data_IF_900797687590
#
_entry.id   IF_900797687590
#
_cell.length_a   1.000
_cell.length_b   1.000
_cell.length_c   1.000
_cell.angle_alpha   90.00
_cell.angle_beta   90.00
_cell.angle_gamma   90.00
#
_symmetry.space_group_name_H-M   'P 1'
#
loop_
_entity.id
_entity.type
_entity.pdbx_description
1 polymer ?
#
# COMPACT_ATOMS: atom_id res chain seq x y z
N UNK A 1 -3.75 20.00 -32.80
CA UNK A 1 -4.09 18.96 -32.25
C UNK A 1 -5.99 19.84 -31.59
N UNK A 2 -6.55 19.24 -31.24
CA UNK A 2 -7.76 19.88 -31.45
C UNK A 2 -7.65 20.03 -29.56
N UNK A 3 -7.95 21.35 -29.16
CA UNK A 3 -7.87 21.77 -27.68
C UNK A 3 -9.31 20.90 -27.55
N UNK A 4 -9.91 21.12 -27.71
CA UNK A 4 -11.39 20.60 -27.37
C UNK A 4 -11.26 19.21 -26.72
N UNK A 5 -10.74 18.28 -27.61
CA UNK A 5 -10.25 16.58 -27.96
C UNK A 5 -9.64 16.15 -26.88
N UNK A 6 -8.45 17.71 -26.69
CA UNK A 6 -7.99 17.08 -24.92
C UNK A 6 -8.95 16.96 -23.90
N UNK A 7 -9.33 18.42 -23.87
CA UNK A 7 -9.90 18.51 -22.67
C UNK A 7 -11.07 17.51 -22.40
N UNK A 8 -11.97 17.31 -23.39
CA UNK A 8 -12.93 16.24 -23.51
C UNK A 8 -12.18 14.31 -22.98
N UNK A 9 -10.97 14.18 -23.34
CA UNK A 9 -10.43 13.26 -23.23
C UNK A 9 -9.47 13.12 -21.49
N UNK A 10 -9.28 14.65 -20.92
CA UNK A 10 -8.94 14.55 -20.19
C UNK A 10 -10.30 14.52 -18.88
N UNK A 11 -11.36 15.36 -19.18
CA UNK A 11 -12.79 15.05 -18.48
C UNK A 11 -12.68 14.27 -17.64
N UNK A 12 -12.72 13.27 -17.80
CA UNK A 12 -12.79 12.17 -16.56
C UNK A 12 -12.18 12.22 -14.96
N UNK A 13 -10.79 12.63 -15.35
CA UNK A 13 -10.02 12.97 -14.21
C UNK A 13 -10.01 14.12 -13.82
N UNK A 14 -10.45 15.11 -14.41
CA UNK A 14 -11.06 16.33 -13.46
C UNK A 14 -12.51 16.29 -13.34
N UNK A 15 -13.06 15.55 -13.38
CA UNK A 15 -14.22 14.79 -12.67
C UNK A 15 -14.25 14.54 -11.07
N UNK A 16 -13.01 13.46 -11.48
CA UNK A 16 -12.42 12.62 -10.10
C UNK A 16 -12.28 13.79 -9.07
N UNK A 17 -10.55 14.65 -9.48
CA UNK A 17 -9.89 15.75 -8.92
C UNK A 17 -11.20 16.70 -8.40
N UNK A 18 -11.91 17.31 -9.32
CA UNK A 18 -12.84 18.48 -8.64
C UNK A 18 -14.32 17.90 -7.67
N UNK A 19 -14.24 16.87 -7.74
CA UNK A 19 -15.39 15.92 -7.21
C UNK A 19 -14.51 15.47 -5.80
N UNK A 20 -13.62 15.59 -5.90
CA UNK A 20 -12.67 14.89 -4.66
C UNK A 20 -12.10 16.21 -3.60
N UNK A 21 -11.69 16.78 -4.60
CA UNK A 21 -10.80 18.41 -3.83
C UNK A 21 -11.42 19.37 -3.78
N UNK A 22 -12.43 19.64 -4.72
CA UNK A 22 -13.09 20.65 -5.25
C UNK A 22 -14.24 20.52 -4.13
N UNK A 23 -15.14 19.98 -4.31
CA UNK A 23 -16.75 19.79 -4.18
C UNK A 23 -16.38 18.94 -2.56
N UNK A 24 -14.88 18.15 -2.11
CA UNK A 24 -14.55 17.70 -0.48
C UNK A 24 -15.69 16.18 -0.37
N UNK A 25 -16.22 15.63 -1.81
CA UNK A 25 -16.94 14.55 -1.62
C UNK A 25 -16.17 13.45 -1.55
N UNK A 26 -16.40 11.48 -0.89
CA UNK A 26 -16.16 10.84 -0.78
C UNK A 26 -15.80 10.15 -2.32
N UNK A 27 -14.48 9.16 -2.09
CA UNK A 27 -14.25 8.93 -3.73
C UNK A 27 -15.05 7.85 -3.97
N UNK A 28 -15.93 7.29 -3.03
CA UNK A 28 -17.36 6.42 -3.42
C UNK A 28 -18.05 7.01 -4.19
N UNK A 29 -18.26 8.48 -3.73
CA UNK A 29 -19.61 9.06 -4.15
C UNK A 29 -19.11 9.57 -5.95
N UNK A 30 -17.72 9.73 -6.14
CA UNK A 30 -16.77 10.80 -6.86
C UNK A 30 -17.36 9.81 -8.38
N UNK A 31 -16.46 8.29 -7.68
CA UNK A 31 -16.03 7.56 -8.73
C UNK A 31 -17.21 6.89 -9.91
N UNK A 32 -18.41 6.42 -9.14
CA UNK A 32 -19.53 6.33 -10.52
C UNK A 32 -19.86 7.05 -10.95
N UNK A 33 -19.64 8.80 -10.36
CA UNK A 33 -20.17 9.77 -11.56
C UNK A 33 -19.09 10.02 -12.78
N UNK A 34 -18.05 9.55 -12.61
CA UNK A 34 -16.87 9.44 -13.01
C UNK A 34 -16.92 8.49 -14.31
N UNK A 35 -17.13 7.44 -13.57
CA UNK A 35 -17.07 6.21 -14.45
C UNK A 35 -18.50 6.54 -15.57
N UNK A 36 -19.97 6.82 -14.35
CA UNK A 36 -20.78 7.59 -15.97
C UNK A 36 -20.56 8.03 -17.19
N UNK A 37 -20.05 9.72 -16.31
CA UNK A 37 -19.39 10.69 -17.54
C UNK A 37 -18.59 9.83 -18.75
N UNK A 38 -17.81 8.83 -17.96
CA UNK A 38 -17.11 8.54 -19.06
C UNK A 38 -17.65 7.55 -19.94
N UNK A 39 -17.95 6.84 -19.79
CA UNK A 39 -19.12 6.36 -20.39
C UNK A 39 -19.99 6.66 -21.74
N UNK A 40 -20.80 8.04 -21.01
CA UNK A 40 -21.51 8.89 -21.71
C UNK A 40 -20.33 9.49 -23.09
N UNK A 41 -18.95 9.82 -22.77
CA UNK A 41 -18.29 9.89 -23.97
C UNK A 41 -17.41 9.53 -24.40
N UNK A 42 -17.60 8.01 -24.04
CA UNK A 42 -17.12 6.99 -24.98
C UNK A 42 -18.26 6.52 -25.92
N UNK A 43 -20.00 6.55 -25.63
CA UNK A 43 -21.03 6.46 -26.36
C UNK A 43 -21.31 7.25 -27.15
N UNK A 44 -21.03 8.86 -26.86
CA UNK A 44 -21.10 9.76 -28.00
C UNK A 44 -20.15 10.55 -28.99
N UNK A 45 -18.76 11.20 -27.52
CA UNK A 45 -18.11 12.45 -27.82
C UNK A 45 -16.68 11.53 -28.73
N UNK A 46 -16.59 9.84 -28.41
CA UNK A 46 -15.44 9.39 -29.19
C UNK A 46 -16.26 8.03 -29.24
N UNK A 47 -17.26 8.46 -30.27
CA UNK A 47 -17.70 7.85 -31.05
C UNK A 47 -16.96 7.09 -32.05
N UNK A 48 -17.02 5.33 -31.50
CA UNK A 48 -15.97 4.33 -32.08
C UNK A 48 -16.18 4.11 -34.00
N UNK A 49 -15.71 5.32 -34.11
CA UNK A 49 -16.02 5.33 -35.82
C UNK A 49 -17.08 5.06 -36.72
N UNK A 50 -17.93 5.62 -36.26
CA UNK A 50 -19.87 5.81 -36.51
C UNK A 50 -20.22 4.07 -35.97
N UNK A 51 -20.21 3.65 -35.36
CA UNK A 51 -20.14 2.46 -34.79
C UNK A 51 -21.83 2.40 -34.18
N UNK A 52 -22.86 1.74 -34.49
CA UNK A 52 -23.78 1.40 -33.70
C UNK A 52 -23.73 1.08 -32.32
N UNK A 53 -25.00 1.60 -31.27
CA UNK A 53 -24.97 1.79 -30.16
C UNK A 53 -24.79 0.06 -29.62
N UNK A 54 -24.88 -1.01 -30.30
CA UNK A 54 -24.91 -1.91 -30.34
C UNK A 54 -23.34 -2.76 -30.40
N UNK A 55 -22.94 -2.19 -31.56
CA UNK A 55 -21.41 -2.05 -31.49
C UNK A 55 -20.73 -1.72 -30.56
N UNK A 56 -20.75 -0.34 -30.21
CA UNK A 56 -20.19 0.06 -29.31
C UNK A 56 -20.31 -0.39 -27.74
N UNK A 57 -21.29 -0.90 -27.40
CA UNK A 57 -21.22 -2.31 -26.34
C UNK A 57 -20.67 -3.67 -26.56
N UNK A 58 -20.08 -3.61 -27.57
CA UNK A 58 -19.43 -5.15 -27.89
C UNK A 58 -18.02 -4.50 -27.77
N UNK A 59 -17.57 -3.37 -27.75
CA UNK A 59 -16.16 -3.25 -27.99
C UNK A 59 -15.99 -2.43 -26.03
N UNK A 60 -17.35 -2.07 -25.68
CA UNK A 60 -16.95 -1.29 -24.25
C UNK A 60 -16.80 -2.61 -23.35
N UNK A 61 -17.65 -3.73 -23.31
CA UNK A 61 -18.45 -4.85 -22.42
C UNK A 61 -16.61 -5.72 -22.11
N UNK A 62 -15.98 -5.64 -22.56
CA UNK A 62 -14.75 -6.69 -22.03
C UNK A 62 -14.24 -5.90 -21.46
N UNK A 63 -14.36 -4.50 -21.70
CA UNK A 63 -13.28 -3.31 -20.90
C UNK A 63 -13.68 -3.01 -18.91
N UNK A 64 -14.90 -2.85 -19.31
CA UNK A 64 -16.28 -2.82 -18.16
C UNK A 64 -15.70 -4.10 -17.71
N UNK A 65 -15.75 -5.71 -17.84
CA UNK A 65 -15.43 -6.71 -17.35
C UNK A 65 -14.05 -6.81 -16.91
N UNK A 66 -13.08 -6.33 -17.28
CA UNK A 66 -11.83 -6.77 -17.19
C UNK A 66 -11.53 -5.59 -16.26
N UNK A 67 -12.41 -4.07 -16.04
CA UNK A 67 -11.82 -3.53 -15.00
C UNK A 67 -12.77 -3.93 -13.71
N UNK A 68 -13.58 -4.87 -13.44
CA UNK A 68 -14.23 -5.16 -12.65
C UNK A 68 -13.45 -5.98 -12.20
N UNK A 69 -13.29 -7.34 -12.75
CA UNK A 69 -11.85 -8.40 -12.41
C UNK A 69 -10.80 -7.94 -11.70
N UNK A 70 -10.37 -7.05 -11.92
CA UNK A 70 -9.04 -5.80 -11.79
C UNK A 70 -9.35 -5.38 -10.60
N UNK A 71 -10.25 -4.70 -10.40
CA UNK A 71 -11.07 -3.92 -8.86
C UNK A 71 -12.05 -5.08 -8.16
N UNK A 72 -12.03 -6.50 -8.52
CA UNK A 72 -12.22 -7.62 -7.49
C UNK A 72 -11.01 -8.03 -6.74
N UNK A 73 -9.93 -8.55 -7.41
CA UNK A 73 -8.70 -8.64 -6.76
C UNK A 73 -8.56 -7.66 -5.88
N UNK A 74 -8.29 -6.37 -6.62
CA UNK A 74 -7.48 -5.23 -5.25
C UNK A 74 -8.60 -5.79 -4.04
N UNK A 75 -9.88 -5.56 -4.24
CA UNK A 75 -10.90 -5.95 -2.84
C UNK A 75 -10.29 -6.82 -2.22
N UNK A 76 -10.33 -8.15 -2.53
CA UNK A 76 -10.15 -9.34 -2.51
C UNK A 76 -8.85 -8.90 -1.01
N UNK A 77 -7.44 -8.45 -1.67
CA UNK A 77 -6.37 -8.11 -1.25
C UNK A 77 -6.56 -6.93 0.39
N UNK A 78 -7.23 -6.34 -0.41
CA UNK A 78 -8.15 -5.02 0.71
C UNK A 78 -8.69 -6.14 1.98
N UNK A 79 -9.18 -6.73 1.23
CA UNK A 79 -10.42 -7.57 2.15
C UNK A 79 -9.36 -8.83 3.49
N UNK A 80 -8.45 -9.33 2.87
CA UNK A 80 -7.07 -9.92 3.76
C UNK A 80 -6.96 -9.28 5.08
N UNK A 81 -6.20 -7.96 4.31
CA UNK A 81 -5.28 -7.14 5.04
C UNK A 81 -6.43 -6.52 6.41
N UNK A 82 -7.25 -6.10 5.86
CA UNK A 82 -8.23 -5.66 7.29
C UNK A 82 -8.52 -6.98 8.19
N UNK A 83 -8.83 -8.18 7.68
CA UNK A 83 -9.19 -9.11 8.62
C UNK A 83 -8.53 -9.39 9.11
N UNK A 84 -7.24 -9.31 8.60
CA UNK A 84 -5.44 -9.20 10.14
C UNK A 84 -5.82 -8.09 11.06
N UNK A 85 -6.11 -7.11 10.54
CA UNK A 85 -6.29 -5.50 11.06
C UNK A 85 -7.45 -5.57 12.22
N UNK A 86 -8.69 -5.89 11.94
CA UNK A 86 -9.64 -6.41 12.68
C UNK A 86 -9.37 -7.39 13.36
N UNK A 87 -8.82 -8.41 13.29
CA UNK A 87 -8.52 -9.69 14.47
C UNK A 87 -7.30 -9.09 15.19
N UNK A 88 -6.31 -8.24 15.14
CA UNK A 88 -5.84 -7.97 15.95
C UNK A 88 -6.49 -6.78 17.07
N UNK A 89 -7.08 -5.81 16.54
CA UNK A 89 -8.10 -5.25 17.42
C UNK A 89 -9.12 -5.55 18.15
N UNK A 90 -9.61 -6.87 17.83
CA UNK A 90 -10.59 -7.62 18.71
C UNK A 90 -10.06 -8.35 19.35
N UNK A 91 -8.75 -8.90 19.62
CA UNK A 91 -8.17 -9.75 20.20
C UNK A 91 -7.41 -9.02 21.16
N UNK A 92 -7.01 -7.50 20.67
CA UNK A 92 -6.20 -6.60 21.46
C UNK A 92 -4.38 -6.93 21.56
N UNK A 93 -4.06 -7.88 20.54
CA UNK A 93 -3.05 -8.29 20.17
C UNK A 93 -2.29 -6.97 19.61
N UNK A 94 -3.31 -5.83 18.63
CA UNK A 94 -2.40 -4.63 18.59
C UNK A 94 -2.37 -3.91 19.16
N UNK A 95 -2.68 -3.73 20.50
CA UNK A 95 -1.99 -3.42 21.74
C UNK A 95 -0.29 -3.62 22.26
N UNK A 96 0.09 -4.84 21.97
CA UNK A 96 1.37 -5.43 21.95
C UNK A 96 2.07 -5.67 21.17
N UNK A 97 1.91 -5.41 20.11
CA UNK A 97 2.17 -4.54 18.82
C UNK A 97 2.93 -3.80 18.79
N UNK A 98 2.03 -2.39 19.39
CA UNK A 98 2.54 -1.33 19.59
C UNK A 98 3.66 -1.07 21.26
N UNK A 99 3.58 -2.06 21.90
CA UNK A 99 4.20 -1.92 22.92
C UNK A 99 5.46 -2.62 23.04
N UNK A 100 5.83 -3.78 22.11
CA UNK A 100 6.82 -4.38 21.11
C UNK A 100 7.50 -3.10 20.48
N UNK A 101 7.14 -2.76 19.71
CA UNK A 101 7.54 -1.32 19.26
C UNK A 101 8.48 -0.15 20.13
N UNK A 102 7.59 0.35 21.05
CA UNK A 102 8.00 1.12 22.08
C UNK A 102 9.02 0.80 22.82
N UNK A 103 9.42 -0.83 23.04
CA UNK A 103 10.24 -1.01 23.59
C UNK A 103 11.77 -1.05 23.02
N UNK A 104 11.62 -0.61 22.20
CA UNK A 104 12.95 -0.81 21.03
C UNK A 104 13.59 0.57 21.31
N UNK A 105 12.99 1.42 21.55
CA UNK A 105 13.43 2.52 22.55
C UNK A 105 12.69 3.48 23.17
N UNK A 106 13.20 4.02 24.29
CA UNK A 106 12.76 5.42 24.69
C UNK A 106 12.33 6.58 24.66
N UNK A 107 13.71 6.70 23.33
CA UNK A 107 13.68 7.82 22.84
C UNK A 107 12.39 8.09 21.42
N UNK A 108 10.83 8.91 21.83
CA UNK A 108 10.13 9.18 21.54
C UNK A 108 10.24 9.60 19.75
N UNK A 109 11.60 10.29 19.59
CA UNK A 109 11.47 10.43 18.14
C UNK A 109 12.74 9.16 16.98
N UNK A 110 12.66 8.50 17.84
CA UNK A 110 13.05 7.40 17.16
C UNK A 110 11.93 6.45 17.11
N UNK A 111 11.17 6.50 17.67
CA UNK A 111 9.55 5.66 17.44
C UNK A 111 9.07 6.63 16.49
N UNK A 112 9.00 7.76 16.77
CA UNK A 112 8.45 8.22 15.16
C UNK A 112 8.94 7.76 14.09
N UNK A 113 9.89 7.71 13.45
CA UNK A 113 10.75 6.90 12.54
C UNK A 113 10.62 5.90 12.65
N UNK A 114 10.42 4.68 13.14
CA UNK A 114 9.95 3.67 12.93
C UNK A 114 8.53 3.47 12.89
N UNK A 115 8.12 3.96 13.35
CA UNK A 115 5.99 4.05 13.88
C UNK A 115 5.63 4.96 12.64
N UNK A 116 6.11 5.83 11.97
CA UNK A 116 5.76 6.20 11.14
C UNK A 116 6.37 6.38 9.78
N UNK A 117 7.54 5.53 9.63
CA UNK A 117 8.43 5.21 8.48
C UNK A 117 7.93 3.41 8.17
N UNK A 118 9.18 3.40 8.93
CA UNK A 118 9.65 2.02 8.53
C UNK A 118 8.56 0.81 8.85
N UNK A 119 7.72 1.22 10.04
CA UNK A 119 6.26 0.34 9.73
C UNK A 119 5.44 0.41 8.70
N UNK A 120 5.21 1.38 8.36
CA UNK A 120 4.08 1.91 7.06
C UNK A 120 4.69 1.24 6.14
N UNK A 121 6.39 1.54 5.98
CA UNK A 121 6.52 0.64 4.42
C UNK A 121 6.59 -0.60 4.55
N UNK A 122 6.60 -1.32 5.87
CA UNK A 122 6.46 -2.77 6.23
C UNK A 122 4.73 -3.29 5.99
N UNK A 123 4.30 -2.67 6.61
CA UNK A 123 2.47 -2.73 6.30
C UNK A 123 1.99 -2.12 4.38
N UNK A 124 2.63 -1.66 3.98
CA UNK A 124 2.38 -1.08 2.91
C UNK A 124 2.39 -2.55 2.00
N UNK A 125 3.95 -2.90 1.82
CA UNK A 125 4.17 -4.32 1.43
C UNK A 125 3.45 -5.31 1.55
N UNK A 126 2.63 -5.73 2.94
CA UNK A 126 1.95 -6.94 3.09
C UNK A 126 0.62 -6.92 2.72
N UNK A 127 -0.03 -5.20 3.09
CA UNK A 127 -1.34 -5.17 2.83
C UNK A 127 -1.80 -3.87 1.99
N UNK A 128 -0.84 -2.70 1.33
CA UNK A 128 -1.19 -2.09 0.16
C UNK A 128 -2.30 -0.98 0.94
N UNK A 129 -2.76 -0.33 0.10
CA UNK A 129 -4.17 0.58 -0.05
C UNK A 129 -4.73 1.40 1.14
N UNK A 130 -3.21 1.91 1.69
CA UNK A 130 -3.41 2.99 2.51
C UNK A 130 -3.63 2.50 4.18
N UNK A 131 -3.78 0.89 4.05
CA UNK A 131 -3.61 0.64 5.21
C UNK A 131 -2.88 1.13 6.77
N UNK A 132 -1.48 1.14 6.15
CA UNK A 132 -0.70 1.16 7.13
C UNK A 132 -0.96 2.45 7.48
N UNK A 133 -1.44 3.33 6.62
CA UNK A 133 -1.65 5.23 7.69
C UNK A 133 -2.44 5.09 8.22
N UNK A 134 -3.67 4.33 8.38
CA UNK A 134 -4.45 3.54 9.25
C UNK A 134 -4.44 2.73 10.25
N UNK A 135 -3.42 2.41 10.50
CA UNK A 135 -2.19 1.71 11.78
C UNK A 135 -1.64 2.79 12.61
N UNK A 136 -0.72 3.11 11.41
CA UNK A 136 0.35 4.39 12.08
C UNK A 136 0.04 5.60 13.28
N UNK A 137 -0.92 5.87 12.12
CA UNK A 137 -1.59 7.21 12.93
C UNK A 137 -2.07 7.35 14.47
N UNK A 138 -3.03 6.20 14.97
CA UNK A 138 -3.27 5.62 16.29
C UNK A 138 -2.26 5.48 17.12
N UNK A 139 -1.41 4.35 16.49
CA UNK A 139 0.13 3.83 17.14
C UNK A 139 0.80 5.32 17.78
N UNK A 140 0.91 6.16 16.89
CA UNK A 140 1.53 7.69 17.35
C UNK A 140 0.94 8.73 18.40
N UNK A 141 -0.76 8.48 18.32
CA UNK A 141 -1.14 9.23 19.33
C UNK A 141 -1.12 8.24 20.16
N UNK A 142 -1.63 7.32 20.27
CA UNK A 142 -1.31 6.35 21.37
C UNK A 142 0.05 6.26 22.33
N UNK A 143 0.95 6.65 21.68
CA UNK A 143 2.45 6.97 22.08
C UNK A 143 2.31 9.05 23.03
N UNK A 144 0.69 9.28 22.75
CA UNK A 144 0.85 11.00 23.11
C UNK A 144 1.03 11.93 22.04
N UNK A 145 1.56 11.50 20.80
CA UNK A 145 1.62 12.16 19.90
C UNK A 145 0.07 13.33 19.84
N UNK A 146 0.12 14.39 19.27
CA UNK A 146 -0.85 15.08 18.56
C UNK A 146 -1.70 14.37 17.78
N UNK A 147 -2.63 14.15 17.38
CA UNK A 147 -3.58 13.22 16.35
C UNK A 147 -3.54 14.00 14.97
N UNK A 148 -3.55 15.17 14.92
CA UNK A 148 -3.26 16.15 13.25
C UNK A 148 -1.63 15.57 12.89
N UNK A 149 -0.71 15.82 13.61
CA UNK A 149 0.97 15.48 13.49
C UNK A 149 0.65 13.82 13.33
N UNK A 150 0.13 13.29 14.00
CA UNK A 150 0.46 11.99 13.53
C UNK A 150 -0.44 11.17 12.17
N UNK A 151 -1.72 11.94 11.86
CA UNK A 151 -1.73 11.86 10.88
C UNK A 151 -0.93 12.10 9.29
N UNK A 152 -0.82 13.69 9.48
CA UNK A 152 0.28 13.93 8.90
C UNK A 152 2.11 12.64 8.49
N UNK A 153 2.24 12.38 9.45
CA UNK A 153 3.50 11.48 9.80
C UNK A 153 3.31 10.26 9.02
N UNK A 154 2.03 9.55 9.38
CA UNK A 154 1.43 8.21 9.05
C UNK A 154 1.16 7.93 7.36
N UNK A 155 0.92 9.93 6.96
CA UNK A 155 0.38 9.38 5.48
C UNK A 155 1.92 9.65 4.72
N UNK A 156 2.66 10.68 5.42
CA UNK A 156 3.77 10.55 4.52
C UNK A 156 4.53 9.28 4.71
N UNK A 157 4.48 8.39 6.07
CA UNK A 157 5.68 7.02 5.72
C UNK A 157 4.72 6.33 4.65
N UNK A 158 3.53 6.47 4.59
CA UNK A 158 2.70 5.19 3.80
C UNK A 158 2.58 6.11 2.22
N UNK A 159 2.91 6.71 1.92
CA UNK A 159 3.26 7.25 0.69
C UNK A 159 4.78 7.00 -0.48
N UNK A 160 5.80 6.61 1.06
CA UNK A 160 6.73 5.96 0.09
C UNK A 160 7.05 4.82 -0.22
N UNK A 161 6.26 3.71 0.38
CA UNK A 161 6.64 2.42 -0.27
C UNK A 161 5.45 2.12 -1.31
N UNK A 162 4.22 3.30 -1.37
CA UNK A 162 2.75 2.84 -1.79
C UNK A 162 3.76 2.54 -3.91
N UNK A 163 4.23 2.18 -4.40
CA UNK A 163 5.08 2.37 -5.65
C UNK A 163 4.84 0.56 -5.17
N UNK A 164 5.33 0.02 -4.27
CA UNK A 164 4.99 -1.57 -4.27
C UNK A 164 4.06 -1.78 -3.28
N UNK A 165 3.33 -1.13 -3.04
CA UNK A 165 1.88 -1.69 -2.09
C UNK A 165 1.63 -3.10 -2.70
N UNK A 166 0.59 -3.95 -1.54
CA UNK A 166 0.36 -4.66 -1.30
C UNK A 166 1.25 -6.14 -2.47
N UNK A 167 2.44 -5.94 -1.86
CA UNK A 167 3.48 -7.11 -2.16
C UNK A 167 3.50 -6.90 -4.35
N UNK A 168 3.99 -5.15 -4.36
CA UNK A 168 4.53 -4.97 -5.15
C UNK A 168 3.19 -4.59 -6.63
N UNK A 169 2.30 -4.62 -6.05
CA UNK A 169 1.03 -4.78 -6.84
C UNK A 169 1.09 -3.46 -7.90
N UNK A 170 1.11 -2.53 -7.45
CA UNK A 170 1.08 -0.92 -7.83
C UNK A 170 2.49 -1.23 -8.72
N UNK A 171 3.73 -1.03 -8.70
CA UNK A 171 4.13 -1.39 -9.72
C UNK A 171 3.88 -2.39 -10.83
N UNK A 172 3.34 -3.37 -10.83
CA UNK A 172 3.15 -4.64 -11.77
C UNK A 172 2.22 -4.10 -12.51
N UNK A 173 1.40 -3.56 -11.80
CA UNK A 173 -0.12 -3.16 -12.52
C UNK A 173 0.06 -1.98 -13.51
N UNK A 174 0.97 -0.56 -12.50
CA UNK A 174 1.04 0.32 -13.02
C UNK A 174 1.74 0.41 -14.04
N UNK A 175 2.79 -0.56 -14.26
CA UNK A 175 3.78 -1.32 -15.37
C UNK A 175 3.53 -1.18 -16.34
N UNK A 176 2.00 -2.33 -16.22
CA UNK A 176 1.39 -3.17 -17.57
C UNK A 176 1.54 -2.66 -18.61
N UNK A 177 1.19 -1.49 -19.21
CA UNK A 177 0.88 -1.17 -20.50
C UNK A 177 2.21 -1.02 -20.77
N UNK A 178 3.47 -0.73 -20.27
CA UNK A 178 4.67 -0.59 -20.76
C UNK A 178 5.21 -2.11 -21.23
N UNK A 179 4.91 -3.18 -20.02
CA UNK A 179 5.27 -4.19 -20.39
C UNK A 179 4.75 -5.00 -21.62
N UNK A 180 3.79 -5.07 -21.36
CA UNK A 180 2.58 -5.43 -22.69
C UNK A 180 3.24 -5.00 -24.43
N UNK A 181 3.52 -3.51 -24.21
CA UNK A 181 3.78 -2.70 -25.56
C UNK A 181 5.51 -3.68 -25.61
N UNK A 182 6.41 -4.54 -25.01
CA UNK A 182 7.33 -4.29 -24.68
C UNK A 182 8.73 -3.75 -24.59
N UNK A 183 8.39 -2.41 -24.00
CA UNK A 183 9.44 -1.69 -23.91
C UNK A 183 10.18 -1.74 -22.87
N UNK A 184 9.42 -2.21 -21.41
CA UNK A 184 9.95 -2.36 -20.37
C UNK A 184 9.72 -3.83 -19.62
N UNK A 185 10.61 -3.78 -18.22
CA UNK A 185 9.90 -5.21 -17.46
C UNK A 185 9.47 -4.50 -16.74
N UNK A 186 8.49 -5.83 -15.49
CA UNK A 186 8.30 -5.61 -14.10
C UNK A 186 9.87 -5.24 -13.50
N UNK A 187 11.11 -5.84 -13.82
CA UNK A 187 11.93 -5.55 -12.89
C UNK A 187 12.71 -4.63 -13.49
N UNK A 188 12.52 -3.61 -14.00
CA UNK A 188 12.94 -2.25 -14.62
C UNK A 188 12.21 -1.58 -13.95
N UNK A 189 10.80 -1.44 -14.28
CA UNK A 189 9.69 -0.83 -13.63
C UNK A 189 9.96 -0.23 -12.64
N UNK A 190 10.40 -1.56 -11.03
CA UNK A 190 10.74 -1.72 -10.29
C UNK A 190 12.22 -0.87 -9.95
N UNK A 191 12.79 -1.28 -10.58
CA UNK A 191 14.45 -0.43 -10.44
C UNK A 191 14.39 0.50 -10.82
N UNK A 192 13.69 1.32 -11.16
CA UNK A 192 13.26 3.05 -11.51
C UNK A 192 13.24 3.63 -11.00
N UNK A 193 11.51 2.92 -10.05
CA UNK A 193 10.88 3.38 -9.08
C UNK A 193 11.74 4.10 -7.73
N UNK A 194 12.67 2.79 -7.76
CA UNK A 194 13.49 2.65 -6.61
C UNK A 194 14.54 3.87 -6.40
N UNK A 195 15.40 3.65 -7.57
CA UNK A 195 16.25 5.37 -8.02
C UNK A 195 15.19 6.37 -8.10
N UNK A 196 14.29 7.08 -8.37
CA UNK A 196 13.75 7.94 -7.46
C UNK A 196 13.57 8.09 -6.13
N UNK A 197 12.76 6.93 -5.74
CA UNK A 197 12.56 7.02 -4.14
C UNK A 197 13.60 7.29 -3.11
N UNK A 198 14.60 6.85 -3.79
CA UNK A 198 15.95 6.48 -2.86
C UNK A 198 15.95 8.63 -2.25
N UNK A 199 15.88 9.62 -2.66
CA UNK A 199 15.53 11.02 -2.61
C UNK A 199 14.81 11.35 -1.58
N UNK A 200 13.64 10.78 -1.52
CA UNK A 200 12.67 10.97 -0.54
C UNK A 200 12.85 10.26 0.87
N UNK A 201 13.67 8.90 0.37
CA UNK A 201 13.59 8.05 1.57
C UNK A 201 14.43 8.87 2.57
N UNK A 202 15.94 9.22 2.08
CA UNK A 202 16.45 9.87 3.13
C UNK A 202 16.31 11.21 3.78
N UNK A 203 15.39 11.81 2.86
CA UNK A 203 14.71 12.90 3.74
C UNK A 203 13.94 12.94 4.77
N UNK A 204 13.04 11.81 4.90
CA UNK A 204 11.69 11.58 5.49
C UNK A 204 11.77 11.53 6.83
N UNK A 205 12.86 11.00 7.38
CA UNK A 205 13.16 11.06 8.72
C UNK A 205 13.28 12.04 9.43
N UNK A 206 13.64 13.30 8.95
CA UNK A 206 14.04 14.25 9.29
C UNK A 206 12.67 15.29 9.49
N UNK A 207 12.25 14.89 8.29
CA UNK A 207 11.09 15.68 7.93
C UNK A 207 9.84 15.09 9.06
N UNK A 208 9.70 14.08 9.57
CA UNK A 208 8.83 13.21 10.17
C UNK A 208 8.94 14.09 12.21
N UNK A 209 10.40 14.32 12.34
CA UNK A 209 11.14 14.54 13.41
C UNK A 209 10.75 16.16 13.77
N UNK A 210 11.27 16.84 12.65
CA UNK A 210 10.57 18.43 12.28
C UNK A 210 9.09 18.54 12.68
N UNK A 211 8.18 17.51 11.74
CA UNK A 211 6.92 17.85 11.92
C UNK A 211 6.03 17.64 13.73
N UNK A 212 6.99 16.36 14.05
CA UNK A 212 6.59 16.12 15.55
C UNK A 212 7.10 17.04 17.06
N UNK A 213 8.36 17.67 16.05
CA UNK A 213 9.04 18.43 17.47
C UNK A 213 9.65 19.84 16.87
N UNK A 214 9.45 20.09 15.66
CA UNK A 214 10.36 20.99 15.01
C UNK A 214 12.05 21.50 14.75
N UNK A 215 12.29 22.24 14.95
CA UNK A 215 14.07 22.46 14.55
C UNK A 215 14.57 21.73 16.12
N UNK A 216 14.05 22.01 17.65
CA UNK A 216 14.24 21.04 18.77
C UNK A 216 14.72 19.99 18.68
N UNK A 217 13.76 19.30 17.95
CA UNK A 217 13.44 17.71 17.54
C UNK A 217 14.94 17.24 17.50
N UNK A 218 15.88 18.04 16.48
CA UNK A 218 17.29 17.53 16.27
C UNK A 218 18.54 17.50 17.27
N UNK A 219 18.04 17.73 18.39
CA UNK A 219 19.30 17.74 19.24
C UNK A 219 19.98 16.53 19.41
N UNK A 220 21.09 16.17 18.91
CA UNK A 220 21.54 14.26 19.55
C UNK A 220 21.10 13.79 18.32
N UNK A 221 19.93 13.64 17.70
CA UNK A 221 18.95 12.56 17.06
C UNK A 221 19.59 12.43 15.48
N UNK A 222 20.66 13.39 14.90
CA UNK A 222 21.03 13.32 13.32
C UNK A 222 21.34 12.46 13.24
N UNK A 223 23.02 12.06 13.67
CA UNK A 223 23.43 10.85 13.30
C UNK A 223 22.51 9.25 13.45
N UNK A 224 21.69 9.34 13.88
CA UNK A 224 20.85 8.01 13.78
C UNK A 224 19.29 8.66 12.23
N UNK A 225 19.03 9.92 12.70
CA UNK A 225 18.34 10.08 11.54
C UNK A 225 18.78 9.65 9.87
N UNK A 226 20.42 10.23 9.65
CA UNK A 226 21.28 10.09 8.90
C UNK A 226 21.14 8.23 8.35
N UNK A 227 21.31 7.68 9.76
CA UNK A 227 21.69 5.92 9.41
C UNK A 227 20.11 5.37 9.37
N UNK A 228 18.85 6.13 9.70
CA UNK A 228 17.75 5.33 9.76
C UNK A 228 17.33 5.85 7.98
N UNK A 229 17.61 6.87 7.30
CA UNK A 229 17.68 7.62 6.15
C UNK A 229 18.15 6.60 4.89
N UNK A 230 19.62 6.57 5.49
CA UNK A 230 20.63 5.98 3.91
C UNK A 230 20.16 4.12 4.13
N UNK A 231 20.18 3.62 5.68
CA UNK A 231 19.98 2.76 5.30
C UNK A 231 18.72 1.90 4.94
N UNK A 232 17.58 2.71 5.33
CA UNK A 232 16.23 2.23 4.27
C UNK A 232 16.33 2.10 2.68
N UNK A 233 16.86 3.61 2.50
CA UNK A 233 16.99 3.75 0.98
C UNK A 233 18.32 2.75 0.42
N UNK A 234 19.14 2.61 1.13
CA UNK A 234 20.48 1.38 0.68
C UNK A 234 19.30 0.25 0.11
N UNK A 235 18.80 -0.49 1.27
CA UNK A 235 17.93 -1.65 1.43
C UNK A 235 16.44 -1.41 0.61
N UNK A 236 15.93 -0.50 -0.15
CA UNK A 236 15.21 -0.30 -1.01
C UNK A 236 15.58 -0.54 -1.93
N UNK A 237 16.99 -0.03 -2.41
CA UNK A 237 17.71 0.37 -3.39
C UNK A 237 18.33 -1.20 -4.10
N UNK A 238 18.66 -1.78 -3.24
CA UNK A 238 19.12 -3.40 -3.49
C UNK A 238 17.91 -4.67 -3.66
N UNK A 239 17.03 -4.39 -2.71
CA UNK A 239 15.51 -5.07 -3.24
C UNK A 239 14.86 -4.54 -4.28
N UNK A 240 14.62 -3.50 -4.94
CA UNK A 240 13.73 -2.89 -5.85
C UNK A 240 14.74 -3.06 -7.30
N UNK A 241 16.05 -2.85 -7.11
CA UNK A 241 16.31 -3.37 -8.18
C UNK A 241 17.08 -5.31 -9.02
N UNK A 242 17.40 -5.79 -7.53
CA UNK A 242 17.88 -7.12 -7.71
C UNK A 242 17.26 -8.35 -6.93
N UNK A 243 16.72 -7.84 -6.52
CA UNK A 243 15.47 -8.92 -5.57
C UNK A 243 13.93 -9.05 -6.46
N UNK A 244 12.91 -7.91 -6.52
CA UNK A 244 12.06 -7.63 -6.94
C UNK A 244 11.04 -6.77 -6.57
N UNK A 245 9.67 -6.23 -7.15
CA UNK A 245 8.72 -5.51 -6.73
C UNK A 245 8.03 -5.65 -5.80
N UNK A 246 7.72 -7.38 -5.60
CA UNK A 246 6.43 -8.37 -4.57
C UNK A 246 7.28 -8.18 -2.95
N UNK A 247 8.80 -7.82 -2.32
CA UNK A 247 9.22 -7.82 -1.63
C UNK A 247 10.05 -6.89 -0.98
N UNK A 248 9.65 -5.91 -2.40
CA UNK A 248 10.65 -4.34 -2.12
C UNK A 248 10.21 -3.34 -0.95
N UNK A 249 9.18 -3.16 -0.87
CA UNK A 249 8.20 -2.45 0.49
C UNK A 249 8.84 -3.49 1.58
N UNK A 250 7.89 -4.50 1.57
CA UNK A 250 7.78 -5.53 3.22
C UNK A 250 8.92 -5.56 3.30
N UNK A 251 10.03 -6.20 2.57
CA UNK A 251 11.24 -6.49 2.90
C UNK A 251 12.17 -5.38 3.23
N UNK A 252 11.79 -3.90 2.65
CA UNK A 252 12.58 -2.77 3.00
C UNK A 252 12.01 -2.41 4.43
N UNK A 253 10.95 -2.62 5.05
CA UNK A 253 10.17 -1.52 6.56
C UNK A 253 11.04 -2.75 7.46
N UNK A 254 10.79 -4.10 7.47
CA UNK A 254 11.23 -5.17 8.10
C UNK A 254 12.50 -4.84 8.36
N UNK A 255 13.28 -5.01 7.40
CA UNK A 255 14.83 -5.02 6.86
C UNK A 255 15.54 -3.73 7.65
N UNK A 256 14.88 -2.49 7.80
CA UNK A 256 14.79 -0.89 8.25
C UNK A 256 14.43 -1.38 10.08
N UNK A 257 13.48 -1.85 9.99
CA UNK A 257 13.37 -1.77 11.58
C UNK A 257 14.51 -2.33 12.64
N UNK A 258 14.82 -3.68 11.55
CA UNK A 258 16.00 -4.42 12.36
C UNK A 258 17.43 -3.35 12.46
N UNK A 259 17.73 -2.92 11.31
CA UNK A 259 18.44 -2.12 11.72
C UNK A 259 18.36 -0.98 12.44
N UNK A 260 17.19 -0.42 12.56
CA UNK A 260 17.04 0.86 13.31
C UNK A 260 17.17 0.36 15.01
N UNK A 261 16.89 -0.86 15.02
CA UNK A 261 17.04 -1.66 16.47
C UNK A 261 18.32 -2.16 16.88
N UNK A 262 19.43 -2.52 15.93
CA UNK A 262 20.73 -2.83 16.45
C UNK A 262 21.25 -1.38 16.54
N UNK A 263 21.09 -0.56 15.69
CA UNK A 263 21.74 0.63 15.57
C UNK A 263 21.48 1.24 17.26
N UNK A 264 20.02 1.28 17.58
CA UNK A 264 19.96 1.80 19.28
C UNK A 264 20.51 1.22 20.31
N UNK A 265 20.49 -0.35 20.04
CA UNK A 265 21.04 -1.13 20.89
C UNK A 265 23.16 -1.33 20.81
N UNK A 266 23.39 -0.72 19.78
CA UNK A 266 24.86 -0.97 19.82
C UNK A 266 25.38 0.58 19.50
N UNK A 267 25.07 1.42 18.97
CA UNK A 267 25.65 2.58 18.99
C UNK A 267 25.06 3.22 19.97
N UNK A 268 23.74 3.23 20.87
CA UNK A 268 22.85 4.12 21.22
C UNK A 268 21.83 5.50 20.52
N UNK A 269 21.26 5.99 21.14
CA UNK A 269 20.76 7.66 20.70
C UNK A 269 21.18 8.26 21.68
N UNK A 270 21.71 9.75 22.43
CA UNK A 270 21.17 10.53 23.33
C UNK A 270 20.07 11.19 23.89
N UNK A 271 19.55 10.76 24.76
CA UNK A 271 18.05 10.95 24.79
C UNK A 271 17.69 11.90 25.65
N UNK A 272 17.46 13.51 25.72
CA UNK A 272 17.29 14.39 26.33
C UNK A 272 15.44 13.79 27.15
N UNK A 273 15.89 13.95 28.59
CA UNK A 273 14.77 13.17 29.30
C UNK A 273 13.25 14.29 28.52
N UNK A 274 13.24 15.64 28.47
CA UNK A 274 11.50 15.64 27.01
C UNK A 274 11.80 14.67 26.26
N UNK A 275 12.21 13.85 25.71
CA UNK A 275 11.82 13.23 24.58
C UNK A 275 12.51 11.86 24.94
N UNK A 276 12.36 11.67 26.41
CA UNK A 276 12.07 10.29 26.94
C UNK A 276 10.38 9.55 26.81
N UNK A 277 10.43 8.53 26.17
CA UNK A 277 9.13 7.74 26.64
C UNK A 277 9.12 7.37 28.49
N UNK A 278 8.38 8.11 29.38
CA UNK A 278 7.64 7.63 30.40
C UNK A 278 6.70 6.07 30.90
N UNK A 279 6.04 6.43 29.46
CA UNK A 279 5.03 5.33 30.11
C UNK A 279 5.92 3.96 30.43
N UNK A 280 4.97 3.34 31.48
CA UNK A 280 5.46 2.18 32.44
C UNK A 280 4.81 0.87 31.82
N UNK A 281 5.72 0.31 31.33
CA UNK A 281 5.34 -1.43 30.68
C UNK A 281 4.47 -1.95 30.96
N UNK A 282 3.28 -1.91 30.36
CA UNK A 282 1.99 -2.74 30.27
C UNK A 282 2.27 -4.50 30.46
N UNK A 283 1.54 -4.69 31.23
CA UNK A 283 1.43 -5.81 30.88
C UNK A 283 0.88 -6.91 29.47
N UNK A 284 1.43 -7.58 29.06
CA UNK A 284 1.04 -7.97 27.53
C UNK A 284 0.20 -9.17 28.17
N UNK A 285 -0.82 -9.68 27.16
CA UNK A 285 -1.84 -10.20 26.67
C UNK A 285 -1.24 -11.89 26.25
N UNK A 286 -0.07 -11.20 24.84
CA UNK A 286 -0.11 -11.77 23.72
C UNK A 286 2.05 -11.92 23.84
N UNK A 287 2.62 -12.56 23.68
CA UNK A 287 4.32 -12.24 23.37
C UNK A 287 4.11 -11.74 21.75
N UNK A 288 5.53 -11.60 21.61
CA UNK A 288 5.91 -10.55 20.38
C UNK A 288 5.69 -11.11 19.12
N UNK A 289 6.20 -12.25 19.28
CA UNK A 289 5.63 -13.55 18.14
C UNK A 289 4.39 -13.53 17.88
N UNK A 290 3.13 -13.48 18.51
CA UNK A 290 2.12 -14.23 18.58
C UNK A 290 1.50 -13.39 18.04
N UNK A 291 1.35 -11.53 19.01
CA UNK A 291 1.11 -10.87 18.19
C UNK A 291 1.12 -9.87 16.99
N UNK A 292 2.87 -10.47 15.96
CA UNK A 292 3.02 -10.18 15.20
C UNK A 292 3.01 -11.38 14.08
N UNK A 293 2.52 -12.36 14.80
CA UNK A 293 2.22 -13.99 13.82
C UNK A 293 1.93 -13.63 12.32
N UNK A 294 0.78 -12.72 11.95
CA UNK A 294 0.28 -12.41 10.52
C UNK A 294 0.84 -12.28 9.82
N UNK A 295 1.82 -10.93 10.13
CA UNK A 295 2.51 -10.37 9.17
C UNK A 295 3.86 -11.51 9.15
N UNK A 296 4.72 -11.92 9.99
CA UNK A 296 5.75 -12.77 9.86
C UNK A 296 5.70 -13.74 8.89
N UNK A 297 4.05 -14.45 9.02
CA UNK A 297 3.82 -15.45 8.18
C UNK A 297 3.33 -14.98 6.88
N UNK A 298 3.15 -13.49 6.56
CA UNK A 298 3.25 -12.84 5.31
C UNK A 298 4.64 -12.76 4.50
N UNK A 299 5.68 -12.10 5.45
CA UNK A 299 7.05 -12.33 5.13
C UNK A 299 7.80 -13.50 4.79
N UNK A 300 7.13 -14.91 5.09
CA UNK A 300 7.61 -15.94 5.22
C UNK A 300 6.97 -16.30 3.88
N UNK A 301 5.51 -16.76 3.63
CA UNK A 301 4.66 -17.25 2.62
C UNK A 301 4.77 -16.73 1.19
N UNK A 302 4.98 -15.12 1.29
CA UNK A 302 5.05 -14.25 -0.17
C UNK A 302 6.06 -14.31 -0.85
N UNK A 303 7.24 -14.09 -0.47
CA UNK A 303 8.76 -15.23 -1.04
C UNK A 303 8.43 -16.90 -1.35
N UNK A 304 8.02 -17.40 -0.49
CA UNK A 304 7.79 -18.99 -0.58
C UNK A 304 7.06 -19.01 -1.70
N UNK A 305 5.80 -18.50 -1.62
CA UNK A 305 5.10 -18.80 -2.79
C UNK A 305 5.27 -18.31 -4.55
N UNK A 306 5.79 -16.84 -4.56
CA UNK A 306 6.60 -16.56 -5.50
C UNK A 306 7.61 -17.05 -6.27
N UNK A 307 8.69 -17.46 -5.48
CA UNK A 307 9.79 -18.36 -5.73
C UNK A 307 9.97 -19.54 -5.36
N UNK A 308 9.63 -20.38 -4.56
CA UNK A 308 9.27 -21.50 -4.45
C UNK A 308 8.50 -22.30 -4.90
N UNK A 309 7.35 -22.02 -5.33
CA UNK A 309 6.32 -22.63 -5.87
C UNK A 309 6.80 -22.79 -7.65
N UNK A 310 7.54 -22.29 -7.88
CA UNK A 310 7.97 -22.13 -9.51
C UNK A 310 9.10 -22.90 -9.70
N UNK A 311 9.98 -23.16 -8.64
CA UNK A 311 11.19 -24.23 -8.49
C UNK A 311 11.08 -25.57 -8.02
N UNK A 312 9.39 -25.92 -7.44
CA UNK A 312 9.45 -27.16 -7.29
C UNK A 312 8.14 -27.42 -8.53
N UNK A 313 7.21 -26.46 -8.84
CA UNK A 313 6.04 -27.20 -9.99
C UNK A 313 6.72 -26.77 -11.41
N UNK A 314 6.70 -27.83 -11.93
CA UNK A 314 7.32 -27.61 -13.32
C UNK A 314 6.24 -26.82 -14.34
N UNK A 315 6.92 -25.81 -14.96
CA UNK A 315 6.33 -24.43 -15.36
C UNK A 315 5.30 -23.96 -14.34
N UNK A 316 5.28 -23.89 -13.04
CA UNK A 316 4.75 -23.62 -11.77
C UNK A 316 4.35 -21.99 -11.88
N UNK A 317 5.50 -20.87 -12.57
CA UNK A 317 5.39 -19.46 -12.51
C UNK A 317 3.80 -19.02 -13.65
N UNK A 318 4.25 -20.06 -14.72
CA UNK A 318 2.84 -20.13 -16.10
C UNK A 318 1.63 -20.28 -15.35
N UNK A 319 1.51 -21.44 -14.26
CA UNK A 319 0.04 -21.85 -13.36
C UNK A 319 -0.29 -20.71 -12.89
N UNK A 320 0.74 -20.20 -12.03
CA UNK A 320 0.44 -18.62 -11.44
C UNK A 320 0.02 -17.75 -12.24
N UNK A 321 0.07 -17.72 -13.36
CA UNK A 321 0.04 -16.87 -14.61
C UNK A 321 -1.65 -17.11 -14.74
N UNK A 322 -1.81 -18.31 -15.10
CA UNK A 322 -3.05 -18.49 -15.53
C UNK A 322 -4.43 -17.91 -14.86
N UNK A 323 -4.13 -17.99 -13.10
CA UNK A 323 -5.02 -17.49 -12.12
C UNK A 323 -5.10 -16.04 -11.85
N UNK A 324 -3.49 -15.44 -12.35
CA UNK A 324 -3.46 -13.96 -12.22
C UNK A 324 -2.53 -14.28 -10.43
N UNK A 325 -1.29 -13.43 -11.24
CA UNK A 325 -0.48 -13.60 -10.12
C UNK A 325 -0.97 -12.89 -8.89
N UNK A 326 -1.95 -11.98 -8.64
CA UNK A 326 -2.65 -11.44 -7.49
C UNK A 326 -3.53 -12.31 -6.77
N UNK A 327 -3.97 -12.86 -7.38
CA UNK A 327 -4.71 -14.58 -6.53
C UNK A 327 -4.28 -15.19 -5.79
N UNK A 328 -2.69 -15.18 -6.22
CA UNK A 328 -2.22 -15.96 -5.41
C UNK A 328 -1.87 -15.18 -4.02
N UNK A 329 -1.25 -14.00 -4.11
CA UNK A 329 -0.89 -12.88 -3.07
C UNK A 329 -1.86 -12.65 -2.33
N UNK A 330 -3.37 -12.71 -2.79
CA UNK A 330 -4.74 -12.59 -1.93
C UNK A 330 -5.05 -13.92 -1.08
N UNK A 331 -4.76 -15.26 -1.41
CA UNK A 331 -4.87 -16.29 -0.71
C UNK A 331 -3.94 -16.46 0.22
N UNK A 332 -2.50 -15.72 -0.15
CA UNK A 332 -1.30 -16.02 0.64
C UNK A 332 -2.07 -15.10 2.16
N UNK A 333 -2.53 -13.63 1.93
CA UNK A 333 -2.90 -12.86 2.65
C UNK A 333 -3.80 -13.48 3.59
N UNK A 334 -4.90 -14.05 2.95
CA UNK A 334 -6.09 -14.81 3.77
C UNK A 334 -5.58 -16.27 4.46
N UNK A 335 -4.98 -16.81 3.95
CA UNK A 335 -4.11 -17.98 4.90
C UNK A 335 -2.94 -17.39 5.89
N UNK A 336 -2.69 -15.70 5.69
CA UNK A 336 -1.87 -15.30 7.08
C UNK A 336 -3.08 -15.12 8.28
N UNK A 337 -3.81 -14.56 7.72
CA UNK A 337 -4.98 -13.99 8.60
C UNK A 337 -5.58 -15.52 9.77
N UNK A 338 -5.99 -16.83 8.91
CA UNK A 338 -6.07 -17.93 9.54
C UNK A 338 -4.66 -18.26 10.19
N UNK A 339 -3.91 -18.75 9.97
CA UNK A 339 -2.79 -18.69 10.85
C UNK A 339 -2.18 -17.98 11.70
N UNK A 340 -2.52 -16.73 11.70
CA UNK A 340 -2.42 -15.59 12.45
C UNK A 340 -3.85 -15.60 13.74
N UNK A 341 -4.78 -15.86 13.47
CA UNK A 341 -5.82 -16.48 13.80
C UNK A 341 -5.64 -17.93 15.02
N UNK A 342 -5.26 -18.78 14.65
CA UNK A 342 -4.63 -19.84 15.69
C UNK A 342 -3.96 -19.58 16.28
N UNK A 343 -2.85 -18.64 15.80
CA UNK A 343 -1.53 -18.52 16.81
C UNK A 343 -2.16 -17.27 18.23
N UNK A 344 -3.32 -16.56 17.63
CA UNK A 344 -3.70 -15.80 18.51
C UNK A 344 -4.72 -16.49 19.74
N UNK A 345 -5.03 -18.18 19.35
CA UNK A 345 -5.82 -18.72 20.39
C UNK A 345 -7.34 -18.06 19.74
N UNK A 346 -7.51 -17.64 18.78
CA UNK A 346 -8.78 -17.05 17.94
C UNK A 346 -10.19 -18.56 18.05
N UNK A 347 -11.13 -17.92 18.29
CA UNK A 347 -12.00 -19.07 18.10
C UNK A 347 -12.78 -19.29 16.36
N UNK A 348 -13.12 -20.20 16.02
CA UNK A 348 -13.99 -20.39 14.23
C UNK A 348 -14.99 -18.96 14.56
N UNK A 349 -15.79 -19.18 15.29
CA UNK A 349 -16.97 -18.31 15.13
C UNK A 349 -16.29 -16.39 15.94
N UNK A 350 -15.45 -16.20 16.44
CA UNK A 350 -14.66 -14.83 15.81
C UNK A 350 -14.04 -14.37 15.12
N UNK A 351 -13.52 -15.74 14.51
CA UNK A 351 -13.08 -15.16 12.98
C UNK A 351 -13.96 -14.59 12.72
N UNK A 352 -14.88 -15.93 12.28
CA UNK A 352 -16.03 -15.61 10.90
C UNK A 352 -16.98 -14.37 11.05
N UNK A 353 -17.29 -13.78 12.69
CA UNK A 353 -17.47 -12.16 12.80
C UNK A 353 -16.51 -10.99 12.17
N UNK A 354 -15.14 -11.20 12.46
CA UNK A 354 -14.47 -10.25 11.93
C UNK A 354 -14.21 -10.33 10.25
N UNK A 355 -14.41 -11.64 9.67
CA UNK A 355 -14.61 -11.67 8.28
C UNK A 355 -16.49 -10.51 8.25
N UNK A 356 -17.14 -10.88 8.82
CA UNK A 356 -18.20 -10.55 8.30
C UNK A 356 -18.53 -9.10 8.07
N UNK A 357 -18.09 -8.76 9.52
CA UNK A 357 -17.93 -7.31 9.66
C UNK A 357 -16.88 -6.61 8.82
N UNK A 358 -15.56 -6.94 8.77
CA UNK A 358 -14.60 -6.83 7.35
C UNK A 358 -15.38 -6.75 6.02
N UNK A 359 -16.15 -7.41 5.24
CA UNK A 359 -16.92 -7.17 4.58
C UNK A 359 -17.53 -6.01 4.42
N UNK A 360 -18.66 -4.99 5.41
CA UNK A 360 -18.88 -3.92 5.65
C UNK A 360 -18.13 -2.77 5.19
N UNK A 361 -16.47 -2.75 5.86
CA UNK A 361 -15.41 -1.88 5.07
C UNK A 361 -15.36 -2.31 3.93
N UNK A 362 -14.99 -3.17 3.09
CA UNK A 362 -14.62 -3.20 1.63
C UNK A 362 -15.79 -2.82 0.82
N UNK A 363 -16.77 -2.83 0.98
CA UNK A 363 -17.41 -2.76 0.07
C UNK A 363 -18.15 -1.57 -0.58
N UNK A 364 -17.04 -0.09 -0.16
CA UNK A 364 -16.95 1.30 -0.51
C UNK A 364 -15.76 0.99 -1.32
N UNK A 365 -14.55 -0.13 -0.67
CA UNK A 365 -13.51 0.20 -1.64
C UNK A 365 -13.67 -0.54 -3.41
N UNK A 366 -14.59 -1.20 -2.73
CA UNK A 366 -14.96 -2.58 -4.31
C UNK A 366 -15.71 -1.24 -5.15
N UNK A 367 -16.70 -0.39 -4.45
CA UNK A 367 -17.21 0.60 -5.70
C UNK A 367 -16.57 1.61 -6.05
N UNK A 368 -15.42 2.39 -5.32
CA UNK A 368 -14.21 3.04 -5.62
C UNK A 368 -13.45 2.51 -6.83
N UNK A 369 -12.41 1.21 -6.55
CA UNK A 369 -11.92 0.50 -7.70
C UNK A 369 -12.50 0.47 -8.43
N UNK A 370 -13.69 -0.91 -8.57
CA UNK A 370 -14.07 -0.95 -9.79
C UNK A 370 -14.33 0.12 -10.54
N UNK A 371 -15.08 1.10 -10.02
CA UNK A 371 -15.54 2.14 -11.01
C UNK A 371 -14.23 3.16 -11.70
N UNK A 372 -13.02 3.31 -10.89
CA UNK A 372 -12.19 3.60 -11.43
C UNK A 372 -11.20 2.83 -12.69
N UNK A 373 -10.87 1.83 -12.20
CA UNK A 373 -10.31 0.76 -13.40
C UNK A 373 -11.04 0.51 -14.25
N UNK A 374 -12.33 0.49 -14.59
CA UNK A 374 -13.19 0.94 -15.73
C UNK A 374 -13.41 1.99 -16.31
N UNK A 375 -12.85 2.91 -15.63
CA UNK A 375 -12.74 4.29 -16.29
C UNK A 375 -10.87 4.02 -16.80
N UNK A 376 -10.28 3.74 -16.20
CA UNK A 376 -9.27 3.49 -16.85
C UNK A 376 -8.55 3.03 -17.93
N UNK A 377 -9.45 1.39 -18.39
CA UNK A 377 -9.52 0.58 -19.11
C UNK A 377 -9.96 1.72 -19.96
N UNK A 378 -11.37 1.83 -20.29
CA UNK A 378 -11.80 2.99 -21.24
C UNK A 378 -11.26 3.97 -21.91
N UNK A 379 -10.57 4.87 -20.78
CA UNK A 379 -9.73 5.62 -21.37
C UNK A 379 -8.00 5.46 -22.05
N UNK A 380 -7.54 3.94 -21.64
CA UNK A 380 -6.76 3.10 -22.10
C UNK A 380 -6.53 2.59 -23.61
N UNK A 381 -8.20 2.31 -23.87
CA UNK A 381 -8.16 1.42 -24.85
C UNK A 381 -8.26 2.42 -26.08
N UNK A 382 -7.10 1.37 -27.15
CA UNK A 382 -6.89 2.28 -28.61
C UNK A 382 -8.40 2.50 -29.16
N UNK A 383 -9.15 1.62 -28.86
CA UNK A 383 -10.66 1.94 -29.34
C UNK A 383 -11.36 3.40 -29.03
N UNK A 384 -10.76 4.33 -28.07
CA UNK A 384 -11.90 5.45 -27.92
C UNK A 384 -10.62 6.35 -28.02
N UNK A 385 -9.14 6.09 -28.37
CA UNK A 385 -8.66 7.03 -28.50
C UNK A 385 -8.26 8.15 -27.15
N UNK A 386 -8.86 8.10 -26.48
CA UNK A 386 -8.65 9.09 -25.00
C UNK A 386 -7.25 9.25 -25.05
N UNK A 387 -6.45 8.24 -24.72
CA UNK A 387 -4.92 8.05 -23.77
C UNK A 387 -3.97 8.46 -24.95
N UNK A 388 -4.58 8.18 -26.31
CA UNK A 388 -3.77 8.42 -27.45
C UNK A 388 -3.86 10.57 -27.74
N UNK A 389 -4.32 10.68 -27.46
CA UNK A 389 -5.36 12.40 -27.14
C UNK A 389 -4.39 12.85 -26.32
N UNK A 390 -3.79 12.50 -25.09
CA UNK A 390 -3.05 12.99 -23.81
C UNK A 390 -1.75 12.97 -23.77
N UNK A 391 -1.19 12.08 -24.38
CA UNK A 391 0.11 11.47 -25.30
C UNK A 391 0.76 11.99 -26.08
N UNK A 392 -0.17 12.56 -26.78
CA UNK A 392 0.64 13.10 -28.31
C UNK A 392 1.28 14.53 -28.42
N UNK A 393 1.24 15.08 -27.10
CA UNK A 393 2.23 15.94 -26.82
C UNK A 393 3.26 16.21 -25.72
#
# INVERSE_FOLDING_TARGET
MDFLNFLMALSPIVVVLVGILGFKKSAKTVSPIALAWTLILAFTYFNLDGLTFAENVKVLDPLVWKGIKEGLKIVLMVFGAFVILNLLRETGAIEDVKSTIARISDDRRVQVVIIGMMLPIFLEGAAGAGAPAAIAAPFLVALGFDPVTSIAIALLGDATPASWGGAGLTTINGGAALVDAGVSTVALNSAMVGRFHMFGVLVIPFIMVWMAYGKKGFKGIVPYLTFAGVSTCLVMFVLSNFVGAEVTSMGTGLISILLSVAYVKLVGVKTPDKFRNKEEARARKYSSFQAMSPYIYMLVLLPLVRYGFPAVVPNGFAVMCTFGYIFWVDLVILVCGMLGAATLGVSRKTYSAVCKRTVGHVAPVLVTMGSLLVVAYIMQSPSTGMMNLLASD
#
